data_IF_926917562811
#
_entry.id   IF_926917562811
#
_cell.length_a   1.000
_cell.length_b   1.000
_cell.length_c   1.000
_cell.angle_alpha   90.00
_cell.angle_beta   90.00
_cell.angle_gamma   90.00
#
_symmetry.space_group_name_H-M   'P 1'
#
loop_
_entity.id
_entity.type
_entity.pdbx_description
1 polymer ?
#
# COMPACT_ATOMS: atom_id res chain seq x y z
N UNK A 1 25.43 32.94 -24.64
CA UNK A 1 24.34 32.28 -25.53
C UNK A 1 24.28 31.20 -26.58
N UNK A 2 24.11 30.26 -25.91
CA UNK A 2 24.43 28.68 -25.97
C UNK A 2 22.78 27.68 -26.39
N UNK A 3 21.82 27.68 -27.61
CA UNK A 3 21.24 27.05 -27.75
C UNK A 3 21.62 25.37 -28.02
N UNK A 4 20.93 24.54 -27.31
CA UNK A 4 21.20 23.19 -26.98
C UNK A 4 19.44 22.88 -27.64
N UNK A 5 19.67 21.96 -28.64
CA UNK A 5 18.46 21.51 -29.40
C UNK A 5 17.68 20.50 -28.23
N UNK A 6 16.13 21.00 -28.96
CA UNK A 6 15.61 19.98 -27.97
C UNK A 6 15.50 18.90 -29.16
N UNK A 7 15.59 17.62 -29.09
CA UNK A 7 15.85 16.73 -30.21
C UNK A 7 14.21 15.82 -29.60
N UNK A 8 13.24 16.17 -30.83
CA UNK A 8 11.95 15.07 -31.16
C UNK A 8 12.12 13.76 -30.80
N UNK A 9 11.06 13.06 -30.05
CA UNK A 9 10.82 12.01 -30.19
C UNK A 9 10.88 11.56 -31.46
N UNK A 10 11.82 10.12 -31.18
CA UNK A 10 12.10 8.88 -32.20
C UNK A 10 10.94 7.93 -31.85
N UNK A 11 9.68 7.86 -32.83
CA UNK A 11 8.86 6.70 -32.60
C UNK A 11 9.89 5.43 -32.65
N UNK A 12 9.72 4.74 -31.77
CA UNK A 12 10.64 3.24 -31.82
C UNK A 12 9.35 2.49 -32.04
N UNK A 13 8.97 1.72 -33.50
CA UNK A 13 7.63 1.05 -33.16
C UNK A 13 8.35 0.02 -32.23
N UNK A 14 6.82 -0.46 -31.50
CA UNK A 14 6.99 -1.52 -30.67
C UNK A 14 7.31 -2.59 -31.30
N UNK A 15 7.94 -3.99 -30.92
CA UNK A 15 7.76 -5.02 -30.98
C UNK A 15 7.24 -5.64 -30.33
N UNK A 16 6.52 -6.50 -31.39
CA UNK A 16 4.95 -7.20 -31.00
C UNK A 16 5.25 -8.52 -29.83
N UNK A 17 5.91 -8.50 -29.41
CA UNK A 17 7.23 -9.93 -28.03
C UNK A 17 6.82 -9.26 -26.77
N UNK A 18 6.91 -7.82 -26.30
CA UNK A 18 7.41 -7.20 -25.11
C UNK A 18 5.99 -7.42 -24.34
N UNK A 19 5.71 -8.33 -23.85
CA UNK A 19 4.54 -8.92 -22.84
C UNK A 19 4.77 -7.86 -21.67
N UNK A 20 3.52 -6.48 -21.61
CA UNK A 20 3.41 -6.12 -20.82
C UNK A 20 2.88 -6.57 -19.54
N UNK A 21 3.88 -6.76 -18.65
CA UNK A 21 4.38 -7.51 -17.24
C UNK A 21 3.43 -6.24 -16.68
N UNK A 22 2.16 -7.02 -16.73
CA UNK A 22 0.43 -6.46 -15.99
C UNK A 22 0.50 -6.32 -14.23
N UNK A 23 1.39 -5.39 -13.70
CA UNK A 23 1.23 -5.37 -12.23
C UNK A 23 -0.16 -4.95 -11.51
N UNK A 24 -0.34 -6.00 -10.51
CA UNK A 24 -1.55 -6.29 -9.81
C UNK A 24 -1.71 -4.70 -9.13
N UNK A 25 -1.19 -4.31 -8.40
CA UNK A 25 -1.26 -2.48 -8.78
C UNK A 25 -0.40 -2.33 -9.67
N UNK A 26 -1.49 -0.67 -10.61
CA UNK A 26 -0.91 -0.47 -11.96
C UNK A 26 -1.25 0.98 -11.49
N UNK A 27 -0.41 1.79 -12.94
CA UNK A 27 -0.36 3.09 -13.15
C UNK A 27 -1.98 3.63 -13.22
N UNK A 28 -2.42 4.29 -12.25
CA UNK A 28 -3.70 4.57 -12.12
C UNK A 28 -3.96 6.46 -12.17
N UNK A 29 -2.90 6.69 -11.12
CA UNK A 29 -2.93 8.47 -11.36
C UNK A 29 -2.88 8.73 -12.24
N UNK A 30 -3.38 10.23 -12.55
CA UNK A 30 -3.74 11.06 -14.02
C UNK A 30 -2.38 11.89 -14.33
N UNK A 31 -2.21 12.40 -13.25
CA UNK A 31 -1.26 13.24 -13.08
C UNK A 31 -0.31 12.73 -12.25
N UNK A 32 0.71 11.46 -12.30
CA UNK A 32 1.62 10.76 -11.51
C UNK A 32 1.46 10.45 -10.24
N UNK A 33 2.18 11.31 -9.61
CA UNK A 33 1.49 11.49 -7.80
C UNK A 33 0.47 11.91 -7.43
N UNK A 34 0.46 13.18 -8.28
CA UNK A 34 -0.67 14.45 -7.73
C UNK A 34 -1.49 14.05 -8.01
N UNK A 35 -2.62 13.87 -6.66
CA UNK A 35 -4.02 13.76 -7.13
C UNK A 35 -4.56 14.65 -7.87
N UNK A 36 -5.63 13.95 -8.54
CA UNK A 36 -6.56 14.68 -9.71
C UNK A 36 -8.20 14.80 -9.60
N UNK A 37 -8.66 15.71 -9.96
CA UNK A 37 -9.49 15.79 -9.97
C UNK A 37 -10.48 14.81 -11.45
N UNK A 38 -11.81 14.20 -11.18
CA UNK A 38 -12.51 13.03 -12.17
C UNK A 38 -13.74 12.84 -12.10
N UNK A 39 -14.52 13.13 -13.14
CA UNK A 39 -15.81 13.27 -13.07
C UNK A 39 -16.25 12.02 -11.61
N UNK A 40 -17.49 12.18 -10.94
CA UNK A 40 -17.58 11.10 -10.13
C UNK A 40 -18.82 10.22 -11.21
N UNK A 41 -18.48 8.90 -10.38
CA UNK A 41 -19.04 7.83 -10.74
C UNK A 41 -20.91 8.40 -10.56
N UNK A 42 -21.71 8.10 -11.29
CA UNK A 42 -23.75 8.21 -11.09
C UNK A 42 -23.95 7.79 -9.83
N UNK A 43 -23.46 6.97 -9.40
CA UNK A 43 -23.55 7.14 -7.31
C UNK A 43 -22.20 7.33 -6.88
N UNK A 44 -22.70 8.12 -6.65
CA UNK A 44 -21.44 9.53 -5.88
C UNK A 44 -20.90 8.68 -4.62
N UNK A 45 -19.69 8.78 -4.16
CA UNK A 45 -19.23 7.66 -3.49
C UNK A 45 -19.37 8.48 -2.03
N UNK A 46 -19.72 8.09 -0.91
CA UNK A 46 -20.45 8.42 0.56
C UNK A 46 -18.99 7.42 1.49
N UNK A 47 -19.52 8.12 2.70
CA UNK A 47 -19.02 7.32 4.08
C UNK A 47 -20.04 5.98 4.45
N UNK A 48 -19.44 5.04 3.96
CA UNK A 48 -20.37 3.44 4.81
C UNK A 48 -20.06 3.60 6.47
N UNK A 49 -21.33 2.99 6.75
CA UNK A 49 -21.34 3.03 8.41
C UNK A 49 -20.22 1.15 8.44
N UNK A 50 -19.57 1.28 9.39
CA UNK A 50 -18.87 0.22 9.44
C UNK A 50 -20.01 -1.32 10.21
N UNK A 51 -21.29 -0.88 10.28
CA UNK A 51 -21.78 -2.24 10.26
C UNK A 51 -21.83 -3.63 9.78
N UNK A 52 -21.10 -3.26 8.69
CA UNK A 52 -21.39 -4.40 7.63
C UNK A 52 -19.96 -4.41 6.92
N UNK A 53 -19.70 -5.29 6.07
CA UNK A 53 -18.69 -5.19 4.79
C UNK A 53 -18.85 -4.44 3.82
N UNK A 54 -17.98 -4.08 2.80
CA UNK A 54 -18.45 -3.28 1.73
C UNK A 54 -19.25 -4.41 0.49
N UNK A 55 -20.10 -3.15 -0.28
CA UNK A 55 -20.87 -4.59 -1.16
C UNK A 55 -19.47 -5.34 -2.16
N UNK A 56 -18.79 -4.40 -2.85
CA UNK A 56 -17.42 -4.83 -3.15
C UNK A 56 -16.55 -6.02 -2.57
N UNK A 57 -16.22 -5.80 -1.33
CA UNK A 57 -15.49 -7.24 -0.51
C UNK A 57 -16.83 -8.08 -0.33
N UNK A 58 -17.73 -7.77 0.09
CA UNK A 58 -18.82 -9.05 -0.28
C UNK A 58 -19.08 -9.72 -1.93
N UNK A 59 -19.29 -9.03 -2.30
CA UNK A 59 -18.76 -9.50 -4.28
C UNK A 59 -17.28 -10.59 -4.06
N UNK A 60 -16.17 -9.58 -3.77
CA UNK A 60 -15.07 -10.51 -3.77
C UNK A 60 -14.64 -11.81 -3.15
N UNK A 61 -15.49 -11.99 -1.97
CA UNK A 61 -15.53 -12.90 -1.01
C UNK A 61 -16.90 -14.54 -1.35
N UNK A 62 -17.67 -14.20 -2.19
CA UNK A 62 -18.10 -15.02 -3.19
C UNK A 62 -17.41 -15.61 -4.01
N UNK A 63 -16.21 -15.37 -4.70
CA UNK A 63 -15.26 -15.62 -5.56
C UNK A 63 -14.34 -16.08 -4.50
N UNK A 64 -13.28 -15.72 -3.92
CA UNK A 64 -12.44 -15.80 -2.53
C UNK A 64 -13.15 -17.21 -1.93
N UNK A 65 -13.93 -17.50 -0.94
CA UNK A 65 -14.42 -18.46 -0.29
C UNK A 65 -14.36 -20.07 -1.23
N UNK A 66 -14.90 -19.98 -2.10
CA UNK A 66 -14.95 -21.40 -2.93
C UNK A 66 -13.42 -21.53 -3.14
N UNK A 67 -12.30 -20.55 -3.80
CA UNK A 67 -11.09 -20.52 -3.80
C UNK A 67 -10.20 -21.15 -2.59
N UNK A 68 -10.90 -20.90 -1.18
CA UNK A 68 -10.30 -21.59 -0.33
C UNK A 68 -9.88 -23.11 0.22
N UNK A 69 -11.11 -23.39 -0.23
CA UNK A 69 -11.48 -24.83 0.18
C UNK A 69 -10.14 -25.64 -0.73
N UNK A 70 -10.15 -25.88 -1.67
CA UNK A 70 -9.37 -27.01 -2.24
C UNK A 70 -7.76 -26.61 -1.27
N UNK A 71 -6.73 -25.62 -1.05
CA UNK A 71 -5.72 -25.73 -0.79
C UNK A 71 -6.32 -26.02 0.99
N UNK A 72 -7.42 -25.56 1.61
CA UNK A 72 -7.47 -25.76 2.92
C UNK A 72 -7.60 -27.68 2.89
N UNK A 73 -8.40 -28.06 2.31
CA UNK A 73 -8.13 -29.64 2.24
C UNK A 73 -6.84 -30.16 2.16
N UNK A 74 -6.34 -29.78 0.88
CA UNK A 74 -4.65 -30.09 0.92
C UNK A 74 -4.07 -30.32 2.36
N UNK A 75 -4.01 -28.55 2.54
CA UNK A 75 -3.15 -28.14 4.02
C UNK A 75 -3.45 -29.51 5.37
N UNK A 76 -4.92 -29.51 5.36
CA UNK A 76 -5.33 -30.16 6.83
C UNK A 76 -5.42 -31.97 6.76
N UNK A 77 -5.03 -32.69 5.17
CA UNK A 77 -5.02 -33.59 4.96
C UNK A 77 -3.57 -33.83 5.13
N UNK A 78 -2.89 -33.03 5.10
CA UNK A 78 -1.28 -33.19 5.31
C UNK A 78 -0.94 -33.01 6.91
N UNK A 79 -1.33 -31.91 7.46
CA UNK A 79 -1.38 -31.66 8.60
C UNK A 79 -1.56 -33.18 9.64
N UNK A 80 -2.56 -33.80 8.96
CA UNK A 80 -2.82 -35.19 9.69
C UNK A 80 -3.63 -34.91 11.01
N UNK A 81 -4.39 -34.29 11.50
CA UNK A 81 -4.89 -34.01 12.84
C UNK A 81 -5.60 -35.23 12.91
N UNK A 82 -5.48 -35.38 14.28
CA UNK A 82 -5.79 -37.28 14.55
C UNK A 82 -7.26 -37.02 15.01
N UNK A 83 -8.15 -38.00 14.29
CA UNK A 83 -9.40 -38.33 14.46
C UNK A 83 -10.36 -37.18 13.68
N UNK A 84 -9.85 -36.65 12.84
CA UNK A 84 -10.26 -35.59 12.27
C UNK A 84 -10.37 -36.04 10.60
N UNK A 85 -11.39 -36.78 9.93
CA UNK A 85 -11.24 -36.69 8.54
C UNK A 85 -11.96 -35.00 7.28
N UNK A 86 -10.37 -34.58 7.10
CA UNK A 86 -11.10 -33.30 6.34
C UNK A 86 -11.34 -33.39 5.25
N UNK A 87 -11.22 -34.12 3.99
CA UNK A 87 -11.57 -34.13 3.08
C UNK A 87 -13.23 -34.77 3.13
N UNK A 88 -13.72 -35.41 3.94
CA UNK A 88 -15.30 -35.96 4.80
C UNK A 88 -16.06 -34.33 5.17
N UNK A 89 -15.35 -33.70 6.09
CA UNK A 89 -16.39 -32.75 6.41
C UNK A 89 -15.88 -31.20 5.41
N UNK A 90 -14.86 -31.23 4.68
CA UNK A 90 -15.40 -30.32 3.50
C UNK A 90 -16.19 -30.32 2.23
N UNK A 91 -15.89 -32.00 1.74
CA UNK A 91 -17.70 -32.64 0.81
C UNK A 91 -18.69 -32.25 1.67
N UNK A 92 -18.61 -32.39 2.90
CA UNK A 92 -20.38 -32.21 3.46
C UNK A 92 -20.39 -31.07 3.17
N UNK A 93 -19.71 -29.75 3.28
CA UNK A 93 -19.84 -28.73 3.88
C UNK A 93 -19.58 -27.49 2.87
N UNK A 94 -19.33 -28.15 1.39
CA UNK A 94 -18.55 -27.21 0.42
C UNK A 94 -19.51 -26.33 -0.02
N UNK A 95 -20.91 -26.22 -0.18
CA UNK A 95 -21.60 -25.24 -0.53
C UNK A 95 -22.35 -24.31 1.23
N UNK A 96 -21.24 -24.51 1.85
CA UNK A 96 -21.75 -23.42 3.69
C UNK A 96 -20.76 -22.86 3.80
N UNK A 97 -20.55 -22.05 3.44
CA UNK A 97 -19.18 -21.14 3.93
C UNK A 97 -18.90 -20.92 5.11
N UNK A 98 -20.53 -20.65 5.74
CA UNK A 98 -20.32 -19.91 6.73
C UNK A 98 -20.15 -21.41 8.01
N UNK A 99 -20.04 -22.75 6.77
CA UNK A 99 -19.45 -23.60 7.94
C UNK A 99 -18.23 -24.14 7.63
N UNK A 100 -17.35 -23.35 7.07
CA UNK A 100 -15.98 -23.56 6.58
C UNK A 100 -15.08 -22.80 7.46
N UNK A 101 -14.16 -23.08 7.93
CA UNK A 101 -12.72 -21.96 8.39
C UNK A 101 -12.75 -21.06 7.33
N UNK A 102 -13.11 -19.66 7.70
CA UNK A 102 -12.23 -18.93 7.79
C UNK A 102 -10.73 -18.51 7.94
N UNK A 103 -9.95 -18.40 7.49
CA UNK A 103 -8.25 -17.72 7.94
C UNK A 103 -8.11 -16.67 7.39
N UNK A 104 -7.21 -15.73 8.56
CA UNK A 104 -6.52 -14.82 7.96
C UNK A 104 -4.66 -14.90 8.87
N UNK A 105 -4.12 -14.25 7.60
CA UNK A 105 -2.68 -14.34 8.33
C UNK A 105 -2.77 -12.72 8.73
N UNK A 106 -2.25 -12.61 9.70
CA UNK A 106 -1.78 -11.32 10.73
C UNK A 106 -0.27 -11.16 11.02
N UNK A 107 0.18 -9.82 10.07
CA UNK A 107 1.78 -9.96 10.18
C UNK A 107 2.22 -8.12 11.11
N UNK A 108 2.99 -8.54 12.23
CA UNK A 108 3.42 -7.58 12.88
C UNK A 108 4.62 -6.42 12.28
N UNK A 109 4.61 -5.11 12.55
CA UNK A 109 5.42 -4.36 12.43
C UNK A 109 7.31 -4.76 12.92
N UNK A 110 7.97 -4.06 12.46
CA UNK A 110 9.10 -4.11 12.85
C UNK A 110 10.82 -3.90 11.84
N UNK A 111 10.38 -2.86 10.86
CA UNK A 111 11.42 -2.38 10.07
C UNK A 111 11.65 -3.88 9.05
N UNK A 112 12.77 -3.58 8.50
CA UNK A 112 13.40 -4.56 7.48
C UNK A 112 13.31 -6.29 8.60
N UNK A 113 13.63 -5.99 9.48
CA UNK A 113 13.76 -7.06 10.24
C UNK A 113 12.48 -7.86 10.10
N UNK A 114 11.39 -7.53 10.44
CA UNK A 114 10.12 -7.93 10.60
C UNK A 114 9.69 -8.10 9.22
N UNK A 115 9.60 -7.89 8.14
CA UNK A 115 10.15 -7.49 6.52
C UNK A 115 10.65 -9.16 5.83
N UNK A 116 12.38 -8.97 6.46
CA UNK A 116 12.53 -10.51 5.68
C UNK A 116 12.41 -11.61 6.73
N UNK A 117 12.10 -11.67 7.59
CA UNK A 117 11.90 -12.75 8.98
C UNK A 117 9.87 -13.00 8.31
N UNK A 118 9.28 -11.76 8.02
CA UNK A 118 8.01 -12.38 7.50
C UNK A 118 8.24 -13.03 5.93
N UNK A 119 9.17 -12.35 5.41
CA UNK A 119 8.64 -13.20 4.10
C UNK A 119 9.16 -14.76 4.14
N UNK A 120 10.24 -15.20 4.96
CA UNK A 120 10.68 -16.68 5.39
C UNK A 120 9.58 -17.12 5.91
N UNK A 121 8.44 -17.01 6.79
CA UNK A 121 6.99 -17.25 7.33
C UNK A 121 6.20 -17.04 5.60
N UNK A 122 6.13 -16.26 4.95
CA UNK A 122 5.33 -16.87 4.01
C UNK A 122 5.49 -17.68 2.73
N UNK A 123 6.99 -17.27 3.03
CA UNK A 123 7.64 -18.41 1.79
C UNK A 123 7.41 -20.32 2.32
N UNK A 124 7.35 -19.81 3.55
CA UNK A 124 6.79 -21.45 4.15
C UNK A 124 5.09 -21.87 3.78
N UNK A 125 4.66 -20.67 4.07
CA UNK A 125 2.73 -20.43 4.10
C UNK A 125 2.39 -20.66 2.41
N UNK A 126 3.08 -20.61 1.47
CA UNK A 126 2.90 -20.19 -0.05
C UNK A 126 3.60 -21.51 -0.67
N UNK A 127 2.37 -21.95 -1.29
CA UNK A 127 2.14 -23.43 -2.53
C UNK A 127 3.52 -23.61 -3.57
N UNK A 128 3.27 -21.88 -3.83
CA UNK A 128 4.65 -21.73 -5.15
C UNK A 128 5.68 -22.27 -4.86
N UNK A 129 6.19 -22.11 -3.48
CA UNK A 129 7.38 -22.13 -2.84
C UNK A 129 7.59 -23.73 -3.11
N UNK A 130 9.11 -24.21 -3.48
CA UNK A 130 9.50 -25.36 -3.67
C UNK A 130 9.67 -25.95 -2.76
N UNK A 131 8.79 -27.70 -2.43
CA UNK A 131 9.03 -28.28 -1.50
C UNK A 131 7.81 -27.57 -0.17
N UNK A 132 7.21 -26.50 -0.19
CA UNK A 132 6.51 -26.29 0.48
C UNK A 132 5.30 -26.85 1.10
N UNK A 133 4.82 -28.03 -0.02
CA UNK A 133 3.93 -29.07 0.42
C UNK A 133 4.33 -30.20 0.84
N UNK A 134 5.81 -30.47 0.97
CA UNK A 134 6.26 -31.70 1.36
C UNK A 134 5.76 -31.95 3.14
N UNK A 135 5.43 -33.84 2.90
CA UNK A 135 4.99 -33.96 4.48
C UNK A 135 5.82 -33.00 5.23
N UNK A 136 4.84 -33.07 6.48
CA UNK A 136 5.26 -31.63 7.61
C UNK A 136 5.45 -29.92 6.99
N UNK A 137 5.24 -29.83 5.88
CA UNK A 137 5.08 -28.47 5.80
C UNK A 137 3.78 -27.59 5.72
N UNK A 138 3.98 -26.07 5.48
CA UNK A 138 2.65 -25.56 5.83
C UNK A 138 2.26 -24.86 4.76
N UNK A 139 2.83 -24.91 3.34
CA UNK A 139 2.66 -24.52 1.78
C UNK A 139 1.37 -24.54 1.85
N UNK A 140 0.52 -23.67 1.34
CA UNK A 140 -1.36 -23.56 0.72
C UNK A 140 -1.72 -23.26 2.13
N UNK A 141 -1.20 -22.37 3.01
CA UNK A 141 -2.06 -21.89 4.29
C UNK A 141 -2.16 -20.40 3.95
N UNK A 142 -1.23 -19.83 3.02
CA UNK A 142 -1.53 -18.53 2.13
C UNK A 142 -2.69 -18.63 0.84
N UNK A 143 -2.83 -19.79 0.43
CA UNK A 143 -4.28 -20.24 -0.66
C UNK A 143 -5.31 -20.11 0.03
N UNK A 144 -5.03 -20.70 1.33
CA UNK A 144 -6.71 -21.13 1.88
C UNK A 144 -6.85 -19.84 2.80
N UNK A 145 -6.01 -18.96 3.29
CA UNK A 145 -6.61 -17.60 4.04
C UNK A 145 -7.23 -16.39 3.50
N UNK A 146 -8.30 -15.89 3.70
CA UNK A 146 -9.23 -15.32 3.20
C UNK A 146 -8.52 -13.78 3.45
N UNK A 147 -8.15 -13.43 4.30
CA UNK A 147 -7.25 -12.13 4.51
C UNK A 147 -5.96 -12.17 4.78
N UNK A 148 -5.14 -11.14 4.32
CA UNK A 148 -3.57 -11.02 4.95
C UNK A 148 -3.18 -9.56 5.55
N UNK A 149 -3.26 -9.63 7.01
CA UNK A 149 -2.72 -8.14 7.11
C UNK A 149 -1.34 -8.04 7.46
N UNK A 150 -1.04 -6.63 7.11
CA UNK A 150 0.20 -6.31 7.92
C UNK A 150 0.38 -5.09 8.02
N UNK A 151 1.37 -4.62 9.58
CA UNK A 151 1.54 -2.88 9.91
C UNK A 151 2.77 -2.82 9.79
N UNK A 152 3.42 -1.40 9.61
CA UNK A 152 4.99 -1.23 9.52
C UNK A 152 5.60 -1.97 8.46
N UNK A 153 6.89 -2.35 8.65
CA UNK A 153 8.01 -3.43 8.14
C UNK A 153 7.31 -4.62 7.39
N UNK A 154 5.96 -5.34 7.75
CA UNK A 154 5.41 -6.31 6.80
C UNK A 154 4.71 -6.05 6.26
N UNK A 155 4.16 -4.34 6.17
CA UNK A 155 2.74 -3.64 5.17
C UNK A 155 4.08 -3.59 3.80
N UNK A 156 5.20 -3.44 4.14
CA UNK A 156 6.24 -3.06 2.85
C UNK A 156 6.17 -4.35 1.66
N UNK A 157 6.50 -5.68 2.55
CA UNK A 157 6.35 -6.73 2.19
C UNK A 157 4.95 -7.37 1.50
N UNK A 158 3.81 -7.51 2.07
CA UNK A 158 2.54 -7.53 1.55
C UNK A 158 1.79 -6.65 0.25
N UNK A 159 2.86 -5.21 1.03
CA UNK A 159 2.50 -4.07 -0.34
C UNK A 159 3.58 -4.53 -1.75
N UNK A 160 4.64 -5.17 -1.42
CA UNK A 160 5.70 -5.48 -2.64
C UNK A 160 5.35 -6.69 -3.38
N UNK A 161 4.59 -7.82 -2.54
CA UNK A 161 4.07 -9.14 -3.26
C UNK A 161 2.69 -8.60 -4.14
N UNK A 162 1.82 -7.74 -3.45
CA UNK A 162 0.26 -7.53 -4.13
C UNK A 162 1.04 -6.04 -5.23
N UNK A 163 1.73 -5.37 -5.20
CA UNK A 163 2.08 -4.28 -6.49
C UNK A 163 2.74 -5.17 -7.16
N UNK A 164 3.51 -6.52 -7.07
CA UNK A 164 4.19 -7.27 -8.24
C UNK A 164 3.71 -8.34 -8.51
N UNK A 165 2.37 -8.18 -8.98
CA UNK A 165 2.04 -9.16 -9.30
C UNK A 165 1.44 -10.95 -8.97
N UNK A 166 1.79 -10.17 -7.38
CA UNK A 166 1.38 -10.87 -6.14
C UNK A 166 2.12 -12.25 -6.01
N UNK A 167 3.36 -12.06 -6.36
CA UNK A 167 4.85 -12.74 -6.74
C UNK A 167 5.30 -13.55 -5.25
N UNK A 168 5.66 -14.47 -5.12
CA UNK A 168 6.48 -15.45 -4.69
C UNK A 168 7.40 -14.82 -3.94
N UNK A 169 7.78 -15.41 -2.71
CA UNK A 169 9.38 -14.69 -2.19
C UNK A 169 10.10 -15.81 -2.85
N UNK A 170 9.66 -16.61 -3.10
CA UNK A 170 10.89 -17.66 -3.96
C UNK A 170 11.07 -16.90 -5.11
N UNK A 171 9.92 -16.36 -5.71
CA UNK A 171 10.01 -15.81 -7.35
C UNK A 171 11.06 -14.70 -7.08
N UNK A 172 11.27 -13.91 -5.87
CA UNK A 172 12.06 -12.73 -5.83
C UNK A 172 13.49 -13.01 -5.14
N UNK A 173 13.72 -13.95 -5.04
CA UNK A 173 14.79 -14.57 -4.65
C UNK A 173 15.75 -15.07 -5.24
N UNK A 174 14.88 -15.95 -6.56
CA UNK A 174 15.83 -16.63 -7.91
C UNK A 174 16.49 -15.62 -8.68
N UNK A 175 15.41 -14.44 -8.60
CA UNK A 175 16.21 -13.27 -9.31
C UNK A 175 17.78 -12.63 -8.92
N UNK A 176 17.96 -12.96 -7.54
CA UNK A 176 18.91 -13.06 -6.78
C UNK A 176 19.51 -11.34 -6.72
N UNK A 177 20.79 -10.75 -7.04
CA UNK A 177 20.96 -9.48 -7.46
C UNK A 177 20.17 -8.79 -8.73
N UNK A 178 19.88 -9.59 -9.43
CA UNK A 178 19.23 -8.70 -10.64
C UNK A 178 17.63 -8.44 -10.60
N UNK A 179 17.14 -9.05 -9.49
CA UNK A 179 15.78 -8.58 -9.01
C UNK A 179 15.36 -7.18 -8.72
N UNK A 180 14.23 -6.63 -9.68
CA UNK A 180 13.89 -5.11 -9.52
C UNK A 180 13.62 -4.64 -8.33
N UNK A 181 13.02 -5.01 -7.46
CA UNK A 181 12.38 -5.29 -6.17
C UNK A 181 13.48 -6.12 -4.79
N UNK A 182 12.98 -5.22 -3.63
CA UNK A 182 13.95 -6.03 -2.78
C UNK A 182 14.99 -5.17 -2.66
N UNK A 183 15.91 -4.12 -3.37
CA UNK A 183 17.07 -3.26 -3.82
C UNK A 183 17.47 -3.23 -2.47
N UNK A 184 17.86 -4.14 -1.77
CA UNK A 184 18.83 -4.09 -0.04
C UNK A 184 20.14 -3.47 -0.52
N UNK A 185 21.03 -3.72 -1.03
CA UNK A 185 22.33 -3.23 -1.55
C UNK A 185 22.79 -2.41 -0.92
N UNK A 186 21.84 -1.04 -1.06
CA UNK A 186 22.31 0.02 -0.74
C UNK A 186 21.02 0.66 -0.24
N UNK A 187 21.17 1.35 0.99
CA UNK A 187 20.38 1.66 2.18
C UNK A 187 19.57 2.89 1.20
N UNK A 188 18.02 3.50 2.12
CA UNK A 188 17.09 4.36 1.71
C UNK A 188 17.98 5.90 1.30
N UNK A 189 18.66 6.00 2.54
CA UNK A 189 19.42 7.09 2.29
C UNK A 189 20.21 7.43 0.88
N UNK A 190 20.82 6.34 0.43
CA UNK A 190 21.61 6.65 -0.73
C UNK A 190 20.55 6.02 -2.52
N UNK A 191 19.56 5.34 -2.16
CA UNK A 191 18.81 5.11 -2.86
C UNK A 191 19.47 3.76 -4.11
N UNK A 192 18.73 3.52 -5.21
CA UNK A 192 18.90 1.89 -5.82
C UNK A 192 20.43 2.23 -6.55
N UNK A 193 21.31 1.53 -6.70
CA UNK A 193 22.48 1.24 -7.60
C UNK A 193 22.21 1.41 -8.92
N UNK A 194 23.29 2.38 -9.56
CA UNK A 194 22.73 2.64 -10.91
C UNK A 194 24.14 2.58 -11.10
N UNK A 195 24.48 2.23 -12.45
CA UNK A 195 26.05 1.91 -13.71
C UNK A 195 26.81 3.09 -13.48
N UNK A 196 26.47 4.31 -12.71
CA UNK A 196 27.18 5.68 -12.61
C UNK A 196 27.87 5.54 -11.32
N UNK A 197 28.56 6.91 -11.27
CA UNK A 197 28.99 6.86 -9.57
C UNK A 197 27.97 7.19 -8.80
N UNK A 198 27.67 6.20 -7.55
CA UNK A 198 26.57 6.18 -6.79
C UNK A 198 26.13 7.79 -6.10
N UNK A 199 27.20 8.79 -5.66
CA UNK A 199 26.86 9.69 -5.24
C UNK A 199 26.07 10.70 -6.13
N UNK A 200 26.37 10.40 -7.34
CA UNK A 200 25.46 11.39 -8.49
C UNK A 200 23.93 10.56 -8.63
N UNK A 201 23.71 9.79 -8.63
CA UNK A 201 22.38 8.70 -8.70
C UNK A 201 21.53 8.82 -7.31
N UNK A 202 22.60 9.24 -5.88
CA UNK A 202 21.79 9.56 -5.48
C UNK A 202 20.87 10.88 -4.91
N UNK A 203 21.92 11.74 -5.69
CA UNK A 203 21.15 12.86 -5.57
C UNK A 203 20.49 12.97 -7.24
N UNK A 204 20.28 12.42 -7.76
CA UNK A 204 19.27 12.38 -8.98
C UNK A 204 18.01 11.78 -8.05
N UNK A 205 18.11 10.81 -7.32
CA UNK A 205 17.19 9.95 -6.54
C UNK A 205 16.48 10.65 -5.88
N UNK A 206 17.01 11.65 -4.95
CA UNK A 206 16.42 12.61 -4.04
C UNK A 206 15.53 13.64 -4.98
N UNK A 207 16.44 14.12 -5.82
CA UNK A 207 15.48 14.71 -6.75
C UNK A 207 14.35 14.67 -7.44
N UNK A 208 14.21 13.57 -7.79
CA UNK A 208 12.99 12.90 -8.28
C UNK A 208 11.89 12.83 -7.06
N UNK A 209 12.04 12.58 -6.04
CA UNK A 209 11.44 12.06 -4.79
C UNK A 209 10.51 13.52 -4.61
N UNK A 210 11.79 14.78 -4.77
CA UNK A 210 11.65 15.89 -4.13
C UNK A 210 10.59 16.65 -5.12
N UNK A 211 10.53 16.41 -6.26
CA UNK A 211 10.01 16.79 -7.66
C UNK A 211 8.39 16.03 -7.17
N UNK A 212 8.14 14.74 -7.27
CA UNK A 212 7.11 14.66 -7.56
C UNK A 212 6.10 14.98 -5.85
N UNK A 213 6.71 15.08 -4.75
CA UNK A 213 6.07 15.69 -3.88
C UNK A 213 5.77 17.27 -3.71
N UNK A 214 6.34 18.04 -4.42
CA UNK A 214 6.35 19.02 -4.76
C UNK A 214 4.95 19.62 -5.98
N UNK A 215 5.30 18.63 -6.73
CA UNK A 215 4.12 18.07 -7.70
C UNK A 215 2.81 18.23 -6.87
N UNK A 216 2.45 17.44 -6.19
CA UNK A 216 1.62 16.48 -4.85
C UNK A 216 0.96 17.95 -4.16
N UNK A 217 1.87 18.69 -3.76
CA UNK A 217 2.19 19.90 -2.64
C UNK A 217 1.16 21.30 -3.61
N UNK A 218 1.36 21.41 -4.64
CA UNK A 218 0.88 22.19 -5.77
C UNK A 218 -0.20 21.51 -6.68
N UNK A 219 -0.97 20.34 -6.40
CA UNK A 219 -2.57 19.62 -6.95
C UNK A 219 -3.55 20.59 -6.27
N UNK A 220 -4.20 20.86 -7.05
CA UNK A 220 -5.43 21.27 -6.56
C UNK A 220 -5.45 22.69 -5.79
N UNK A 221 -4.40 23.81 -6.42
CA UNK A 221 -4.37 24.65 -5.55
C UNK A 221 -3.68 24.70 -4.37
N UNK A 222 -2.88 23.51 -4.39
CA UNK A 222 -2.12 23.49 -2.58
C UNK A 222 -3.14 22.77 -1.47
N UNK A 223 -4.24 22.46 -1.51
CA UNK A 223 -4.97 21.82 -0.89
C UNK A 223 -4.34 20.65 0.00
N UNK A 224 -3.79 19.72 -0.61
CA UNK A 224 -2.77 18.75 -0.44
C UNK A 224 -1.74 19.12 0.69
N UNK A 225 -1.53 18.91 1.95
CA UNK A 225 -0.96 19.11 2.37
C UNK A 225 0.25 18.15 2.78
N UNK A 226 1.41 17.99 2.57
CA UNK A 226 2.91 17.21 2.32
C UNK A 226 3.92 16.95 3.45
N UNK A 227 3.83 15.55 3.99
CA UNK A 227 4.80 15.38 5.27
C UNK A 227 5.90 14.60 5.00
N UNK A 228 6.83 13.99 6.11
CA UNK A 228 7.66 12.81 6.04
C UNK A 228 7.39 11.92 5.12
N UNK A 229 6.53 11.37 5.57
CA UNK A 229 5.37 10.13 4.98
C UNK A 229 5.26 10.09 3.55
N UNK A 230 5.45 11.00 2.88
CA UNK A 230 5.36 11.25 1.13
C UNK A 230 6.99 11.12 0.82
N UNK A 231 7.58 11.72 1.39
CA UNK A 231 9.22 11.40 1.30
C UNK A 231 9.69 10.26 0.97
N UNK A 232 8.85 9.53 2.59
CA UNK A 232 9.77 8.23 3.09
C UNK A 232 8.70 6.88 1.97
N UNK A 233 7.73 7.36 1.59
CA UNK A 233 6.87 6.62 1.05
C UNK A 233 7.21 6.03 -0.30
N UNK A 234 7.74 7.76 -0.94
CA UNK A 234 8.42 7.44 -2.21
C UNK A 234 9.46 6.53 -2.12
N UNK A 235 10.35 7.22 -1.32
CA UNK A 235 11.79 6.27 -0.76
C UNK A 235 11.42 4.55 -0.83
N UNK A 236 10.76 4.16 -0.06
CA UNK A 236 10.11 2.75 0.32
C UNK A 236 9.89 2.40 -1.33
N UNK A 237 9.10 2.77 -2.45
CA UNK A 237 8.60 2.37 -3.60
C UNK A 237 10.19 2.06 -4.73
N UNK A 238 11.03 2.61 -4.31
CA UNK A 238 12.17 2.37 -4.81
C UNK A 238 12.91 0.86 -5.00
N UNK A 239 12.41 0.79 -3.61
CA UNK A 239 12.91 -0.61 -3.29
C UNK A 239 11.63 -1.94 -3.17
N UNK A 240 10.64 -1.43 -3.28
CA UNK A 240 9.60 -2.23 -3.43
C UNK A 240 8.70 -2.95 -4.71
N UNK A 241 8.79 -1.95 -5.47
CA UNK A 241 8.17 -1.41 -6.70
C UNK A 241 9.22 -1.71 -8.07
N UNK A 242 8.44 -3.01 -8.85
CA UNK A 242 9.01 -3.01 -9.95
C UNK A 242 8.57 -2.22 -11.10
N UNK A 243 8.99 -0.64 -10.98
CA UNK A 243 8.37 0.24 -11.75
C UNK A 243 9.16 1.19 -11.76
N UNK A 244 8.96 1.91 -13.13
CA UNK A 244 10.46 3.41 -13.02
C UNK A 244 10.16 3.95 -12.11
N UNK A 245 10.98 4.74 -11.61
CA UNK A 245 10.98 5.63 -10.30
C UNK A 245 10.19 5.29 -9.14
N UNK A 246 10.09 3.95 -9.37
CA UNK A 246 9.25 3.31 -8.13
C UNK A 246 7.23 3.55 -8.24
N UNK A 247 7.14 3.66 -9.52
CA UNK A 247 5.81 3.79 -10.01
C UNK A 247 5.31 5.20 -8.59
N UNK A 248 5.05 6.25 -9.56
CA UNK A 248 4.56 7.31 -8.70
C UNK A 248 3.05 7.00 -9.31
N UNK A 249 2.58 6.69 -10.26
CA UNK A 249 1.29 6.43 -10.13
C UNK A 249 0.46 5.24 -9.28
N UNK A 250 1.35 4.79 -9.48
CA UNK A 250 0.81 3.27 -8.93
C UNK A 250 -0.16 3.63 -7.41
N UNK A 251 -1.54 3.25 -7.67
CA UNK A 251 -2.55 3.44 -6.26
C UNK A 251 -2.74 2.15 -5.76
N UNK A 252 -2.84 1.73 -4.15
CA UNK A 252 -3.67 1.11 -3.65
C UNK A 252 -4.89 0.03 -4.25
N UNK A 253 -5.53 0.92 -4.44
CA UNK A 253 -6.68 0.99 -4.70
C UNK A 253 -7.06 -0.39 -6.48
N UNK A 254 -5.72 0.07 -7.08
CA UNK A 254 -5.33 -0.65 -8.38
C UNK A 254 -5.44 -2.33 -8.40
N UNK A 255 -4.81 -2.55 -7.38
CA UNK A 255 -5.31 -4.19 -6.95
C UNK A 255 -6.53 -4.67 -7.31
N UNK A 256 -7.34 -4.22 -7.52
CA UNK A 256 -9.07 -4.47 -7.67
C UNK A 256 -8.85 -5.13 -9.34
N UNK A 257 -7.83 -3.89 -10.20
CA UNK A 257 -7.84 -4.64 -11.40
C UNK A 257 -6.73 -5.96 -11.89
N UNK A 258 -6.23 -6.55 -10.70
CA UNK A 258 -5.56 -7.40 -11.05
C UNK A 258 -6.14 -8.71 -11.02
N UNK A 259 -5.87 -9.98 -11.91
CA UNK A 259 -6.67 -11.03 -12.06
C UNK A 259 -6.36 -11.98 -10.89
N UNK A 260 -5.30 -12.10 -10.36
CA UNK A 260 -5.60 -12.79 -9.19
C UNK A 260 -6.24 -12.61 -8.08
N UNK A 261 -6.03 -11.35 -7.81
CA UNK A 261 -7.38 -10.59 -7.10
C UNK A 261 -8.71 -10.31 -7.18
N UNK A 262 -9.36 -10.16 -8.96
CA UNK A 262 -10.48 -9.96 -9.32
C UNK A 262 -11.01 -11.24 -9.54
N UNK A 263 -10.33 -12.21 -9.44
CA UNK A 263 -10.70 -13.92 -9.68
C UNK A 263 -10.29 -14.41 -8.23
N UNK A 264 -10.50 -13.87 -6.85
CA UNK A 264 -10.42 -14.24 -5.80
C UNK A 264 -9.02 -15.29 -5.01
N UNK A 265 -8.06 -15.17 -6.39
CA UNK A 265 -6.88 -16.44 -6.05
C UNK A 265 -5.90 -15.85 -4.97
N UNK A 266 -6.02 -14.36 -5.05
CA UNK A 266 -4.95 -13.93 -3.87
C UNK A 266 -5.91 -13.84 -2.89
N UNK A 267 -5.73 -13.84 -1.30
CA UNK A 267 -6.40 -13.38 -0.22
C UNK A 267 -6.43 -12.03 -0.58
N UNK A 268 -6.73 -11.16 0.38
CA UNK A 268 -7.02 -9.80 0.19
C UNK A 268 -5.90 -8.77 1.54
N UNK A 269 -5.16 -8.24 0.56
CA UNK A 269 -4.62 -7.22 1.71
C UNK A 269 -4.86 -6.76 2.24
N UNK A 270 -4.30 -6.43 3.48
CA UNK A 270 -4.88 -5.47 4.80
C UNK A 270 -4.34 -4.87 5.15
N UNK A 271 -3.66 -3.20 4.63
CA UNK A 271 -2.76 -2.51 5.54
C UNK A 271 -2.88 -1.90 6.80
N UNK A 272 -2.52 -2.26 7.54
CA UNK A 272 -3.26 -1.35 9.03
C UNK A 272 -2.32 -0.05 9.59
N UNK A 273 -3.33 1.26 9.81
CA UNK A 273 -1.99 2.25 10.50
C UNK A 273 -2.77 2.69 11.64
N UNK A 274 -2.16 3.18 12.97
CA UNK A 274 -2.85 4.12 14.13
C UNK A 274 -2.85 5.68 13.43
N UNK A 275 -4.30 6.00 14.11
CA UNK A 275 -4.45 7.32 13.94
C UNK A 275 -3.51 8.17 15.47
N UNK A 276 -2.96 9.21 15.21
CA UNK A 276 -2.43 10.06 15.98
C UNK A 276 -3.37 11.42 16.36
N UNK A 277 -4.17 11.26 17.42
CA UNK A 277 -4.82 12.50 17.35
C UNK A 277 -3.95 14.12 17.26
N UNK A 278 -5.22 14.96 16.84
CA UNK A 278 -4.67 15.96 16.23
C UNK A 278 -4.04 16.98 18.02
N UNK A 279 -2.93 17.34 17.88
CA UNK A 279 -1.98 18.16 18.68
C UNK A 279 -1.39 17.32 19.61
N UNK A 280 -1.58 15.34 19.37
CA UNK A 280 -1.04 14.50 20.45
C UNK A 280 0.09 14.23 19.64
N UNK A 281 1.87 14.04 20.50
CA UNK A 281 2.74 13.49 20.11
C UNK A 281 2.89 12.32 20.27
N UNK A 282 2.23 11.54 21.25
CA UNK A 282 2.58 9.82 21.24
C UNK A 282 0.92 9.02 20.37
N UNK A 283 0.87 8.18 19.68
CA UNK A 283 0.12 7.09 19.68
C UNK A 283 -0.36 6.42 20.49
N UNK A 284 -1.64 6.79 21.27
CA UNK A 284 -1.97 6.41 22.16
C UNK A 284 -2.15 4.71 21.82
N UNK A 285 -2.53 3.68 23.22
CA UNK A 285 -2.83 2.84 23.17
C UNK A 285 -4.64 2.70 22.47
N UNK A 286 -5.26 3.74 23.10
CA UNK A 286 -6.81 3.60 22.51
C UNK A 286 -7.21 4.50 20.79
N UNK A 287 -5.76 4.60 20.58
CA UNK A 287 -5.40 5.55 19.00
C UNK A 287 -6.55 4.34 17.87
N UNK A 288 -7.06 5.08 17.34
CA UNK A 288 -8.11 4.62 16.55
C UNK A 288 -7.59 4.03 15.31
N UNK A 289 -7.83 2.41 14.95
CA UNK A 289 -7.17 1.83 14.07
C UNK A 289 -7.81 2.05 12.50
N UNK A 290 -6.95 2.26 11.83
CA UNK A 290 -7.37 2.85 10.36
C UNK A 290 -6.85 1.28 9.94
N UNK A 291 -7.88 0.83 8.83
CA UNK A 291 -6.80 -0.54 7.77
C UNK A 291 -6.95 0.52 6.52
N UNK A 292 -6.69 -0.28 5.31
CA UNK A 292 -6.42 -0.03 4.46
C UNK A 292 -6.73 -1.29 3.30
N UNK A 293 -7.62 -1.65 2.34
CA UNK A 293 -8.04 -2.28 1.92
C UNK A 293 -7.89 -2.24 0.38
N UNK A 294 -7.97 -3.00 -0.88
CA UNK A 294 -8.54 -2.39 -2.17
C UNK A 294 -9.66 -1.50 -2.67
N UNK A 295 -10.39 -1.96 -1.75
CA UNK A 295 -11.78 -1.10 -2.17
C UNK A 295 -11.93 -0.03 -1.07
N UNK A 296 -11.77 0.16 -0.03
CA UNK A 296 -12.09 1.45 1.21
C UNK A 296 -10.57 1.48 2.04
N UNK A 297 -10.44 2.54 2.63
CA UNK A 297 -10.05 3.04 4.11
C UNK A 297 -11.19 3.56 4.87
N UNK A 298 -11.00 2.91 6.39
CA UNK A 298 -11.76 3.27 7.52
C UNK A 298 -11.35 2.67 8.96
N UNK A 299 -12.34 2.45 9.61
CA UNK A 299 -12.07 2.17 10.65
C UNK A 299 -13.34 1.62 11.33
N UNK A 300 -13.22 0.05 11.79
CA UNK A 300 -14.31 -0.47 12.79
C UNK A 300 -14.43 0.10 14.41
N UNK A 301 -13.65 1.03 14.34
CA UNK A 301 -13.69 1.69 15.73
C UNK A 301 -14.38 2.30 16.25
N UNK A 302 -15.61 2.11 17.33
CA UNK A 302 -16.78 3.38 17.46
C UNK A 302 -16.12 4.90 17.25
N UNK A 303 -15.04 5.60 17.20
CA UNK A 303 -14.61 6.49 17.11
C UNK A 303 -15.15 7.00 15.77
N UNK A 304 -14.70 6.55 14.93
CA UNK A 304 -14.88 6.86 13.80
C UNK A 304 -16.14 6.24 12.92
N UNK A 305 -15.95 4.71 13.00
CA UNK A 305 -16.81 3.56 13.00
C UNK A 305 -17.18 4.01 11.07
N UNK A 306 -16.56 4.16 10.51
CA UNK A 306 -16.61 4.55 9.06
C UNK A 306 -15.66 4.22 7.83
N UNK A 307 -16.19 4.09 6.19
CA UNK A 307 -15.56 3.78 5.51
C UNK A 307 -15.24 4.58 4.50
N UNK A 308 -14.20 4.87 3.75
CA UNK A 308 -14.20 5.80 2.53
C UNK A 308 -13.74 4.83 1.24
N UNK A 309 -14.67 5.35 0.56
CA UNK A 309 -14.23 4.33 -0.82
C UNK A 309 -12.96 4.63 -1.13
N UNK A 310 -11.68 3.57 -0.99
CA UNK A 310 -10.12 4.21 -1.48
C UNK A 310 -9.46 5.13 -2.64
N UNK A 311 -10.47 4.35 -3.71
CA UNK A 311 -10.53 5.33 -4.89
C UNK A 311 -10.07 6.68 -4.85
N UNK A 312 -11.23 7.08 -3.88
CA UNK A 312 -11.63 8.89 -3.80
C UNK A 312 -11.62 9.44 -2.55
N UNK A 313 -10.33 8.87 -1.65
CA UNK A 313 -9.96 9.23 -0.19
C UNK A 313 -9.70 10.52 -0.58
N UNK A 314 -9.29 11.38 -1.60
CA UNK A 314 -8.53 12.86 -1.76
C UNK A 314 -10.08 13.36 -2.17
N UNK A 315 -10.87 13.37 -2.04
CA UNK A 315 -12.44 14.12 -2.30
C UNK A 315 -12.47 14.81 -1.23
N UNK A 316 -13.32 15.92 -1.41
CA UNK A 316 -13.98 16.87 -0.51
C UNK A 316 -15.15 16.69 0.43
N UNK A 317 -15.10 15.31 1.23
CA UNK A 317 -16.24 14.64 1.98
C UNK A 317 -16.59 15.62 3.13
N UNK A 318 -17.89 15.62 3.38
CA UNK A 318 -18.30 16.62 4.56
C UNK A 318 -19.25 15.70 5.28
N UNK A 319 -19.47 15.34 6.19
CA UNK A 319 -20.56 14.96 7.25
C UNK A 319 -20.54 13.54 6.54
N UNK A 320 -19.69 12.85 6.04
CA UNK A 320 -19.93 11.66 5.17
C UNK A 320 -20.68 11.47 3.69
N UNK A 321 -20.46 13.02 2.84
CA UNK A 321 -20.59 13.05 1.83
C UNK A 321 -19.79 13.67 0.93
N UNK A 322 -20.12 13.60 -0.53
CA UNK A 322 -19.63 14.16 -1.45
C UNK A 322 -20.89 15.31 -2.28
N UNK A 323 -20.72 16.49 -2.34
CA UNK A 323 -21.31 17.74 -2.63
C UNK A 323 -21.41 16.92 -4.48
N UNK A 324 -22.76 17.54 -4.87
CA UNK A 324 -23.40 17.30 -6.31
C UNK A 324 -22.40 18.01 -7.32
N UNK A 325 -21.53 19.13 -6.87
CA UNK A 325 -21.38 19.97 -7.66
C UNK A 325 -19.60 19.94 -7.13
N UNK A 326 -18.94 19.13 -6.64
CA UNK A 326 -17.55 18.93 -5.87
C UNK A 326 -17.40 17.56 -6.59
N UNK A 327 -16.13 17.87 -7.95
CA UNK A 327 -15.47 16.21 -8.19
C UNK A 327 -15.45 15.65 -7.41
N UNK A 328 -14.49 14.20 -7.60
CA UNK A 328 -13.94 13.27 -7.16
C UNK A 328 -12.67 13.56 -7.54
N UNK A 329 -12.04 13.10 -6.06
CA UNK A 329 -10.23 12.96 -6.30
C UNK A 329 -9.36 11.17 -6.32
N UNK A 330 -8.94 11.43 -7.69
CA UNK A 330 -8.10 9.91 -7.20
C UNK A 330 -6.94 10.01 -7.30
N UNK A 331 -6.12 8.88 -7.23
CA UNK A 331 -4.49 9.12 -6.62
C UNK A 331 -4.08 9.53 -5.57
N UNK A 332 -4.71 9.59 -4.89
CA UNK A 332 -4.17 10.17 -3.00
C UNK A 332 -3.92 8.86 -2.35
N UNK A 333 -4.33 7.51 -2.95
CA UNK A 333 -3.90 6.32 -2.74
C UNK A 333 -2.60 6.29 -3.08
N UNK A 334 -1.65 6.62 -3.43
CA UNK A 334 -0.68 6.29 -4.34
C UNK A 334 0.00 4.99 -3.29
N UNK A 335 0.72 3.90 -3.48
CA UNK A 335 0.66 2.76 -2.69
C UNK A 335 1.61 2.65 -1.91
N UNK A 336 2.92 3.30 -2.68
CA UNK A 336 3.99 3.93 -1.27
C UNK A 336 3.66 4.91 -0.82
N UNK A 337 2.85 5.76 -0.63
CA UNK A 337 2.10 6.13 0.31
C UNK A 337 1.37 5.42 1.50
N UNK A 338 0.49 4.97 0.93
CA UNK A 338 -0.41 3.88 2.00
C UNK A 338 1.05 3.22 2.56
N UNK A 339 2.12 2.40 2.42
CA UNK A 339 2.88 2.00 2.87
C UNK A 339 4.35 2.94 3.87
N UNK A 340 3.92 3.65 3.39
CA UNK A 340 4.90 5.03 4.25
C UNK A 340 3.95 5.23 5.69
N UNK A 341 2.49 5.48 5.42
CA UNK A 341 1.24 5.56 6.47
C UNK A 341 1.58 4.71 7.60
N UNK A 342 1.50 3.31 7.44
CA UNK A 342 2.01 1.97 8.16
C UNK A 342 3.18 2.10 8.66
N UNK A 343 4.35 2.61 8.29
CA UNK A 343 5.12 3.06 8.49
C UNK A 343 6.07 4.00 8.88
N UNK A 344 4.79 5.08 9.40
CA UNK A 344 5.04 6.14 9.74
C UNK A 344 6.13 6.76 11.15
N UNK A 345 6.88 5.87 11.81
CA UNK A 345 7.59 6.31 13.38
C UNK A 345 8.72 6.51 12.86
N UNK A 346 9.55 7.23 12.11
CA UNK A 346 10.73 7.77 11.10
C UNK A 346 10.98 8.45 11.60
N UNK A 347 10.81 9.41 13.06
CA UNK A 347 11.58 10.52 13.18
C UNK A 347 13.66 10.47 13.21
N UNK A 348 13.99 9.10 13.03
CA UNK A 348 14.71 8.59 12.64
C UNK A 348 15.75 8.76 11.14
N UNK A 349 14.98 8.53 10.54
CA UNK A 349 14.76 8.58 8.73
C UNK A 349 15.41 10.05 8.79
N UNK A 350 14.70 11.05 9.07
CA UNK A 350 14.67 12.48 9.00
C UNK A 350 15.83 12.56 9.64
N UNK A 351 16.22 12.49 10.62
CA UNK A 351 17.62 12.93 11.28
C UNK A 351 18.81 12.58 10.73
N UNK A 352 18.43 11.19 9.75
CA UNK A 352 19.70 10.64 8.87
C UNK A 352 19.51 11.17 7.63
N UNK A 353 18.86 11.87 6.75
CA UNK A 353 18.53 12.58 6.00
C UNK A 353 19.53 13.68 6.18
N UNK A 354 19.20 14.47 7.24
CA UNK A 354 19.63 15.97 7.54
C UNK A 354 21.36 15.89 7.40
N UNK A 355 21.82 15.10 7.86
CA UNK A 355 23.22 14.29 8.39
C UNK A 355 23.89 13.96 7.57
N UNK A 356 23.22 13.77 6.21
CA UNK A 356 23.64 12.85 4.99
C UNK A 356 24.76 14.26 3.79
N UNK A 357 25.98 14.07 4.46
CA UNK A 357 26.53 15.48 3.14
C UNK A 357 26.67 15.35 1.41
N UNK A 358 25.84 14.40 1.35
CA UNK A 358 25.03 14.44 -0.55
C UNK A 358 24.17 14.99 -0.31
N UNK A 359 23.65 15.59 0.46
CA UNK A 359 21.78 15.92 -0.22
C UNK A 359 22.07 17.32 0.57
N UNK A 360 23.06 18.51 1.29
CA UNK A 360 22.79 19.41 1.75
C UNK A 360 22.22 20.54 0.73
N UNK A 361 22.11 20.65 -0.78
CA UNK A 361 22.01 22.04 -1.36
C UNK A 361 20.40 21.70 -2.19
N UNK A 362 19.87 19.97 -2.02
CA UNK A 362 18.90 19.68 -2.34
C UNK A 362 17.39 19.72 -2.06
N UNK A 363 17.64 19.35 -0.10
CA UNK A 363 16.60 19.61 0.88
C UNK A 363 16.89 20.87 1.19
N UNK A 364 17.53 21.93 1.14
CA UNK A 364 17.80 23.05 0.98
C UNK A 364 16.72 24.05 0.20
N UNK A 365 16.29 22.99 -0.96
CA UNK A 365 15.14 23.56 -1.66
C UNK A 365 13.67 23.45 -1.88
N UNK A 366 13.77 22.10 -1.01
CA UNK A 366 12.63 21.70 -0.91
C UNK A 366 11.84 23.63 0.08
N UNK A 367 10.99 23.69 -0.25
CA UNK A 367 10.30 25.01 0.49
C UNK A 367 10.63 25.34 2.08
N UNK A 368 11.14 26.14 2.26
CA UNK A 368 11.79 26.44 4.04
C UNK A 368 10.58 25.87 4.43
N UNK A 369 9.42 25.81 4.32
CA UNK A 369 7.95 25.38 5.21
C UNK A 369 7.85 23.99 5.11
N UNK A 370 8.45 23.42 4.07
CA UNK A 370 8.69 21.97 4.65
C UNK A 370 9.46 21.65 5.88
N UNK A 371 10.76 22.17 5.47
CA UNK A 371 11.58 21.78 6.39
C UNK A 371 11.27 22.77 8.20
N UNK A 372 10.85 23.88 7.80
CA UNK A 372 10.22 24.84 8.94
C UNK A 372 9.79 23.74 9.91
N UNK A 373 8.66 23.20 9.11
CA UNK A 373 7.40 22.55 9.55
C UNK A 373 7.45 21.35 10.54
N UNK A 374 8.72 20.57 9.74
CA UNK A 374 9.15 19.33 10.18
C UNK A 374 9.81 19.77 12.43
N UNK A 375 8.72 18.87 12.86
CA UNK A 375 9.27 19.13 14.08
C UNK A 375 7.71 20.30 15.18
N UNK A 376 6.99 20.65 14.16
CA UNK A 376 6.17 21.21 14.34
C UNK A 376 4.55 20.50 14.36
N UNK A 377 3.27 20.55 14.86
CA UNK A 377 2.62 19.80 15.18
C UNK A 377 2.10 19.32 14.31
N UNK A 378 2.16 17.52 13.58
CA UNK A 378 1.71 16.62 12.99
C UNK A 378 2.31 16.64 11.54
N UNK A 379 3.53 17.18 11.07
CA UNK A 379 4.15 17.11 10.03
C UNK A 379 5.56 15.49 10.18
N UNK A 380 5.45 14.65 11.70
CA UNK A 380 6.25 13.61 11.29
C UNK A 380 5.55 12.63 11.35
N UNK A 381 4.23 12.75 10.54
CA UNK A 381 3.01 11.74 10.38
C UNK A 381 2.49 11.35 8.47
N UNK A 382 1.93 10.62 8.36
CA UNK A 382 0.87 10.97 7.39
C UNK A 382 -0.50 11.78 7.44
N UNK A 383 0.14 12.80 6.43
CA UNK A 383 -1.31 13.56 6.34
C UNK A 383 -2.16 13.13 5.06
N UNK A 384 -3.67 12.88 5.79
CA UNK A 384 -4.69 13.13 4.91
C UNK A 384 -5.31 14.49 4.66
N UNK A 385 -4.92 15.19 3.97
CA UNK A 385 -5.81 16.35 3.57
C UNK A 385 -6.06 15.86 2.35
N UNK A 386 -7.43 16.24 1.86
CA UNK A 386 -8.69 16.43 2.92
C UNK A 386 -8.95 15.16 3.52
N UNK A 387 -9.59 15.34 4.43
CA UNK A 387 -9.50 14.63 5.40
C UNK A 387 -11.39 13.63 4.93
N UNK A 388 -11.20 12.89 4.32
CA UNK A 388 -12.38 12.02 4.24
C UNK A 388 -13.76 12.00 5.41
N UNK A 389 -13.30 11.61 6.68
CA UNK A 389 -14.03 11.69 7.57
C UNK A 389 -14.12 13.77 8.19
N UNK A 390 -13.61 14.39 7.28
CA UNK A 390 -14.83 15.75 7.95
C UNK A 390 -16.03 15.87 8.02
N UNK A 391 -16.35 16.71 9.37
CA UNK A 391 -17.08 16.60 9.84
C UNK A 391 -18.10 15.07 9.90
N UNK A 392 -17.79 13.82 10.03
CA UNK A 392 -17.81 12.80 10.57
C UNK A 392 -18.09 11.94 11.70
N UNK A 393 -18.70 11.60 12.59
CA UNK A 393 -18.89 11.42 13.72
C UNK A 393 -18.38 12.57 14.81
N UNK A 394 -18.82 13.90 14.57
CA UNK A 394 -17.87 14.94 15.31
C UNK A 394 -17.54 14.87 16.67
N UNK A 395 -18.27 13.41 17.73
CA UNK A 395 -18.85 13.75 18.69
C UNK A 395 -17.68 12.93 19.62
N UNK A 396 -16.85 11.83 18.34
CA UNK A 396 -16.65 10.23 19.06
C UNK A 396 -15.17 10.16 17.93
N UNK A 397 -15.27 11.25 16.90
CA UNK A 397 -13.84 10.83 15.80
C UNK A 397 -13.20 11.81 16.06
N UNK A 398 -12.15 12.22 16.73
CA UNK A 398 -11.23 13.19 17.53
C UNK A 398 -10.38 14.05 16.25
N UNK A 399 -10.39 13.05 14.90
CA UNK A 399 -10.07 14.41 13.97
C UNK A 399 -11.07 14.86 12.98
N UNK A 400 -12.38 14.77 13.36
CA UNK A 400 -13.44 14.73 12.70
C UNK A 400 -13.64 16.78 12.20
N UNK A 401 -12.49 17.43 13.24
CA UNK A 401 -13.03 18.95 12.64
C UNK A 401 -11.78 19.15 12.30
N UNK A 402 -10.31 18.47 12.05
CA UNK A 402 -9.59 18.95 10.96
C UNK A 402 -9.88 18.68 9.04
N UNK A 403 -9.70 19.75 8.69
CA UNK A 403 -10.13 19.61 7.23
C UNK A 403 -9.09 18.75 6.55
#
# INVERSE_FOLDING_TARGET
MLRIAVTREAHIASSPNDAVLWHCASSQALDDYAPTEVDCPSTRPSIRSAERLSIEEEKWLEKRRPNTVDPMVELLQRVGIKDFDAKQYFDTHKRNYSALPNVAIAFSGGGYRAMLNGAGVLAAFDSRTSNSTNAGHLGGLLQSSTYVSALSGRSWLIGSIFANNFTSVEAITREGENTPICQFQNSLLEGPPTQGIQVFSTAQYFAIIVRVVKTKSKALAGIFSTSITDLYGRALSFQFLNATEGGPAYTFSSIQNDNNFSSGKAPMPIIVADERSPGELIVSLKSTVFEFNPFEMGSFNPTTYGFATLKYIGSKFEGGKLSPDEDCVTGFDNLGFVLGTSASLFNQFFLQLEKNKSIPGLLKKLDSKILERIGQEGHDIANYSTNPFFNYHNKTNPSAGNY
#
